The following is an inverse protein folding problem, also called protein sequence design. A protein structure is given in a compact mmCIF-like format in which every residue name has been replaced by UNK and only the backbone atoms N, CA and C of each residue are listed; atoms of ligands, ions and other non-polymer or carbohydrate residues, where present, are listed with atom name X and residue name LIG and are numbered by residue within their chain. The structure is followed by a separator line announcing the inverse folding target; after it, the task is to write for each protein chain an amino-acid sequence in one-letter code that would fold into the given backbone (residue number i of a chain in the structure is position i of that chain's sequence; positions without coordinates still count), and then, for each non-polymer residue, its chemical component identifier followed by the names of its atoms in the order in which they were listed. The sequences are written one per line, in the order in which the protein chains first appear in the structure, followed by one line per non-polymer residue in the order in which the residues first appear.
data_IF_008281104428
#
_entry.id   IF_008281104428
#
_cell.length_a   1.000
_cell.length_b   1.000
_cell.length_c   1.000
_cell.angle_alpha   90.00
_cell.angle_beta   90.00
_cell.angle_gamma   90.00
#
_symmetry.space_group_name_H-M   'P 1'
#
loop_
_entity.id
_entity.type
_entity.pdbx_description
1 polymer ?
#
# COMPACT_ATOMS: atom_id res chain seq x y z
N UNK A 1 -7.69 -9.42 -5.96
CA UNK A 1 -7.37 -8.14 -6.77
C UNK A 1 -8.02 -6.78 -6.44
N UNK A 2 -8.58 -6.46 -5.14
CA UNK A 2 -9.14 -5.41 -4.83
C UNK A 2 -8.64 -3.86 -4.90
N UNK A 3 -7.39 -3.97 -4.54
CA UNK A 3 -6.64 -3.01 -3.96
C UNK A 3 -6.39 -1.52 -5.13
N UNK A 4 -6.32 -1.89 -6.40
CA UNK A 4 -5.93 -1.26 -7.37
C UNK A 4 -7.51 -0.82 -8.00
N UNK A 5 -7.94 -1.72 -7.74
CA UNK A 5 -9.73 -1.25 -8.72
C UNK A 5 -10.37 -0.53 -7.63
N UNK A 6 -10.60 -0.68 -6.45
CA UNK A 6 -10.65 0.36 -5.40
C UNK A 6 -10.31 1.88 -5.35
N UNK A 7 -8.71 1.93 -5.62
CA UNK A 7 -8.12 2.99 -5.23
C UNK A 7 -8.74 4.04 -6.69
N UNK A 8 -8.61 2.86 -7.78
CA UNK A 8 -8.99 3.92 -9.55
C UNK A 8 -10.06 4.77 -9.10
N UNK A 9 -11.08 3.77 -8.42
CA UNK A 9 -12.69 4.20 -8.49
C UNK A 9 -12.67 5.04 -7.50
N UNK A 10 -12.19 4.92 -6.63
CA UNK A 10 -11.86 6.87 -5.48
C UNK A 10 -11.41 7.73 -6.09
N UNK A 11 -10.05 7.62 -6.88
CA UNK A 11 -9.51 8.74 -7.34
C UNK A 11 -10.28 9.37 -8.88
N UNK A 12 -10.93 8.31 -9.47
CA UNK A 12 -11.99 8.76 -10.18
C UNK A 12 -12.84 9.74 -9.99
N UNK A 13 -13.69 8.87 -9.05
CA UNK A 13 -14.62 10.44 -8.05
C UNK A 13 -14.11 11.40 -7.84
N UNK A 14 -13.10 11.58 -7.53
CA UNK A 14 -12.35 12.76 -7.39
C UNK A 14 -11.86 13.14 -5.95
N UNK A 15 -11.89 11.80 -4.64
CA UNK A 15 -11.49 11.71 -4.45
C UNK A 15 -10.08 11.68 -3.83
N UNK A 16 -9.10 12.17 -3.75
CA UNK A 16 -7.99 12.16 -3.34
C UNK A 16 -7.56 12.46 -1.93
N UNK A 17 -6.79 11.15 -1.59
CA UNK A 17 -7.20 11.44 0.05
C UNK A 17 -5.40 11.49 0.33
N UNK A 18 -4.69 12.30 1.01
CA UNK A 18 -3.45 12.14 1.54
C UNK A 18 -2.69 11.41 2.15
N UNK A 19 -3.32 10.03 2.68
CA UNK A 19 -3.35 8.70 2.85
C UNK A 19 -3.89 7.50 2.90
N UNK A 20 -3.68 6.95 2.79
CA UNK A 20 -4.49 5.09 3.18
C UNK A 20 -3.95 4.24 3.94
N UNK A 21 -4.82 3.72 4.65
CA UNK A 21 -4.62 2.45 5.64
C UNK A 21 -5.54 1.00 4.94
N UNK A 22 -4.74 0.55 4.72
CA UNK A 22 -5.19 -0.82 3.96
C UNK A 22 -5.03 -2.02 4.63
N UNK A 23 -5.94 -2.69 4.20
CA UNK A 23 -5.75 -3.69 4.99
C UNK A 23 -4.88 -5.58 5.05
N UNK A 24 -4.20 -5.08 3.67
CA UNK A 24 -2.69 -6.10 3.48
C UNK A 24 -2.02 -5.49 2.38
N UNK A 25 -0.85 -5.95 2.27
CA UNK A 25 0.16 -5.39 1.47
C UNK A 25 -0.44 -5.54 0.05
N UNK A 26 -0.56 -7.10 0.11
CA UNK A 26 -1.22 -7.21 -1.38
C UNK A 26 -1.90 -6.63 -1.85
N UNK A 27 -2.72 -6.03 -1.42
CA UNK A 27 -3.99 -4.40 -1.97
C UNK A 27 -3.47 -3.16 -1.54
N UNK A 28 -2.30 -2.82 -1.02
CA UNK A 28 -1.30 -2.17 -0.43
C UNK A 28 -0.65 -1.74 -2.02
N UNK A 29 -0.10 -3.31 -2.16
CA UNK A 29 0.91 -2.83 -3.91
C UNK A 29 -0.29 -2.46 -5.08
N UNK A 30 -1.87 -2.70 -5.02
CA UNK A 30 -2.78 -2.60 -6.01
C UNK A 30 -3.20 -1.00 -6.12
N UNK A 31 -3.15 -0.52 -4.08
CA UNK A 31 -2.89 0.55 -4.43
C UNK A 31 -2.50 2.28 -4.86
N UNK A 32 -1.06 1.17 -4.59
CA UNK A 32 0.16 2.09 -5.12
C UNK A 32 0.49 1.99 -6.27
N UNK A 33 -0.04 1.36 -7.32
CA UNK A 33 0.07 1.13 -8.89
C UNK A 33 -1.11 2.04 -9.09
N UNK A 34 -2.32 2.08 -8.54
CA UNK A 34 -2.97 2.85 -8.91
C UNK A 34 -2.92 4.54 -8.50
N UNK A 35 -2.35 4.33 -7.51
CA UNK A 35 -1.79 6.17 -6.98
C UNK A 35 -0.83 6.79 -8.65
N UNK A 36 0.25 5.37 -8.63
CA UNK A 36 0.89 5.64 -9.61
C UNK A 36 0.43 5.84 -11.10
N UNK A 37 -0.55 5.09 -11.73
CA UNK A 37 -1.07 5.24 -12.91
C UNK A 37 -1.85 6.76 -12.69
N UNK A 38 -2.25 7.02 -11.81
CA UNK A 38 -3.10 8.62 -11.56
C UNK A 38 -2.12 9.49 -12.07
N UNK A 39 -0.90 9.40 -11.90
CA UNK A 39 0.35 10.19 -12.01
C UNK A 39 0.45 10.74 -10.86
N UNK A 40 0.07 10.64 -9.70
CA UNK A 40 0.58 11.02 -8.22
C UNK A 40 1.60 10.23 -8.01
N UNK A 41 2.05 10.77 -6.71
CA UNK A 41 3.61 9.86 -5.57
C UNK A 41 3.09 9.22 -4.81
N UNK A 42 3.31 7.62 -4.83
CA UNK A 42 3.34 7.19 -3.37
C UNK A 42 4.22 7.59 -2.14
N UNK A 43 3.89 7.88 -1.30
CA UNK A 43 4.37 8.56 -0.26
C UNK A 43 4.58 10.14 -0.30
N UNK A 44 4.73 10.78 -1.26
CA UNK A 44 4.90 12.48 -1.46
C UNK A 44 3.32 12.76 -1.61
N UNK A 45 2.98 12.14 -2.74
CA UNK A 45 1.30 12.79 -2.75
C UNK A 45 0.33 12.02 -1.92
N UNK A 46 0.11 10.84 -1.88
CA UNK A 46 -0.69 10.12 -1.54
C UNK A 46 0.70 9.09 -0.38
N UNK A 47 0.58 8.99 1.30
CA UNK A 47 1.14 8.10 1.80
C UNK A 47 0.48 6.66 1.66
N UNK A 48 0.57 5.12 1.94
CA UNK A 48 0.08 4.10 2.13
C UNK A 48 0.72 3.61 3.61
N UNK A 49 0.09 2.82 3.96
CA UNK A 49 -0.20 1.79 4.83
C UNK A 49 -0.30 0.93 4.89
N UNK A 50 0.38 -0.99 4.90
CA UNK A 50 -0.39 -1.86 4.32
C UNK A 50 -0.28 -2.68 5.69
N UNK A 51 -0.31 -3.70 5.74
CA UNK A 51 -0.36 -4.76 6.64
C UNK A 51 -0.05 -6.08 6.28
N UNK A 52 0.58 -6.75 7.11
CA UNK A 52 1.09 -8.26 7.23
C UNK A 52 2.41 -8.16 7.43
N UNK A 53 3.67 -7.25 6.41
CA UNK A 53 4.86 -7.42 6.46
C UNK A 53 5.52 -8.75 5.80
N UNK A 54 4.51 -8.61 4.59
CA UNK A 54 5.21 -9.70 4.04
C UNK A 54 6.55 -10.01 3.00
N UNK A 55 7.36 -10.59 2.56
CA UNK A 55 8.47 -10.63 2.12
C UNK A 55 9.05 -9.78 0.85
N UNK A 56 7.75 -9.80 0.21
CA UNK A 56 8.26 -8.71 -0.73
C UNK A 56 7.64 -7.46 -1.15
N UNK A 57 7.05 -7.19 0.53
CA UNK A 57 6.44 -5.54 0.85
C UNK A 57 7.96 -4.75 1.28
N UNK A 58 8.93 -5.72 1.51
CA UNK A 58 10.08 -4.74 1.79
C UNK A 58 10.71 -4.56 0.46
N UNK A 59 10.66 -4.61 -0.38
CA UNK A 59 11.10 -4.69 -2.44
C UNK A 59 10.04 -4.22 -3.01
N UNK A 60 9.03 -3.92 -2.55
CA UNK A 60 8.01 -2.40 -3.37
C UNK A 60 8.33 -1.33 -3.98
N UNK A 61 8.24 -0.74 -4.96
CA UNK A 61 8.16 0.40 -5.31
C UNK A 61 7.58 2.00 -5.23
N UNK A 62 8.28 2.27 -4.49
CA UNK A 62 9.06 2.16 -3.10
C UNK A 62 8.60 1.49 -1.65
N UNK A 63 9.70 1.24 -0.93
CA UNK A 63 9.56 -0.18 -0.07
C UNK A 63 8.17 0.34 0.61
N UNK A 64 7.39 -0.30 1.37
CA UNK A 64 6.39 0.04 2.05
C UNK A 64 6.39 -0.23 3.60
N UNK A 65 5.51 0.66 3.69
CA UNK A 65 5.34 1.30 5.68
C UNK A 65 4.09 0.11 5.99
N UNK A 66 4.38 -0.59 7.19
CA UNK A 66 3.06 -2.29 7.19
C UNK A 66 3.42 -2.40 8.53
N UNK A 67 2.52 -3.00 8.74
CA UNK A 67 2.49 -3.62 10.62
C UNK A 67 2.64 -4.79 10.20
N UNK A 68 3.53 -5.12 10.68
CA UNK A 68 4.33 -6.75 10.80
C UNK A 68 3.30 -7.20 11.72
N UNK A 69 2.49 -8.97 11.51
CA UNK A 69 2.46 -9.78 11.85
C UNK A 69 3.12 -11.27 11.44
N UNK A 70 4.19 -11.34 12.96
CA UNK A 70 5.06 -12.38 12.81
C UNK A 70 4.25 -13.83 12.82
N UNK A 71 4.47 -13.85 11.62
CA UNK A 71 3.85 -15.51 10.74
C UNK A 71 4.23 -16.79 11.77
N UNK A 72 5.75 -16.85 11.47
CA UNK A 72 6.21 -17.64 12.10
C UNK A 72 6.35 -18.22 13.81
N UNK A 73 6.27 -16.92 14.60
CA UNK A 73 5.58 -16.98 15.87
C UNK A 73 4.26 -17.53 16.00
N UNK A 74 3.44 -17.00 14.98
CA UNK A 74 1.94 -17.38 14.44
C UNK A 74 2.03 -18.76 14.61
N UNK A 75 2.25 -19.24 13.64
CA UNK A 75 2.41 -20.68 13.15
C UNK A 75 3.03 -21.91 14.56
N UNK A 76 4.22 -21.13 14.64
CA UNK A 76 4.89 -22.30 16.13
C UNK A 76 3.70 -21.89 17.57
N UNK A 77 3.38 -20.98 17.93
CA UNK A 77 2.36 -21.08 19.08
C UNK A 77 1.23 -21.83 18.59
N UNK A 78 0.65 -21.64 17.42
CA UNK A 78 -0.36 -22.21 17.05
C UNK A 78 -0.92 -24.21 17.11
N UNK A 79 0.49 -24.26 16.87
CA UNK A 79 1.01 -25.76 16.39
C UNK A 79 0.99 -26.05 17.83
N UNK A 80 2.02 -25.74 18.59
CA UNK A 80 1.99 -25.82 20.53
C UNK A 80 1.10 -25.76 20.84
N UNK A 81 -0.02 -25.36 21.05
CA UNK A 81 -1.29 -24.89 21.52
C UNK A 81 -2.20 -26.22 20.79
N UNK A 82 -2.27 -26.43 19.31
CA UNK A 82 -2.97 -27.42 18.87
C UNK A 82 -2.63 -28.63 19.76
N UNK A 83 -1.25 -29.19 19.82
CA UNK A 83 -0.66 -30.33 20.80
C UNK A 83 -1.39 -30.13 21.95
N UNK A 84 -1.00 -29.32 22.84
CA UNK A 84 -1.85 -29.44 24.22
C UNK A 84 -2.94 -29.48 24.32
N UNK A 85 -4.05 -28.97 23.26
CA UNK A 85 -5.20 -29.31 23.37
C UNK A 85 -5.38 -30.59 23.22
N UNK A 86 -4.94 -31.13 22.06
CA UNK A 86 -5.07 -32.59 21.78
C UNK A 86 -5.11 -33.88 23.07
N UNK A 87 -3.94 -33.30 23.76
CA UNK A 87 -3.53 -33.84 25.10
C UNK A 87 -4.92 -33.40 26.23
N UNK A 88 -5.75 -32.91 26.26
CA UNK A 88 -6.85 -32.94 26.83
C UNK A 88 -6.03 -31.51 27.80
N UNK A 89 -4.83 -30.94 27.58
CA UNK A 89 -4.77 -29.98 28.66
C UNK A 89 -5.32 -29.11 28.47
N UNK A 90 -5.85 -28.03 29.90
CA UNK A 90 -5.92 -26.52 29.51
C UNK A 90 -5.16 -25.85 28.99
N UNK A 91 -5.91 -24.43 28.16
CA UNK A 91 -4.96 -23.66 27.14
C UNK A 91 -6.05 -22.68 27.59
N UNK A 92 -5.46 -20.77 27.41
CA UNK A 92 -6.34 -20.12 27.54
C UNK A 92 -6.95 -19.82 26.09
N UNK A 93 -8.82 -19.74 26.12
CA UNK A 93 -9.12 -19.50 25.06
C UNK A 93 -8.49 -18.58 23.51
N UNK A 94 -8.31 -17.35 24.03
CA UNK A 94 -7.84 -16.37 23.05
C UNK A 94 -6.24 -16.27 23.79
N UNK A 95 -5.31 -15.62 22.80
CA UNK A 95 -4.15 -15.43 22.84
C UNK A 95 -3.45 -14.13 21.80
N UNK A 96 -3.44 -13.24 22.16
CA UNK A 96 -3.40 -11.70 21.64
C UNK A 96 -1.85 -11.42 21.32
N UNK A 97 -1.56 -11.72 20.09
CA UNK A 97 0.29 -11.67 19.54
C UNK A 97 0.47 -10.45 19.24
N UNK A 98 2.12 -9.74 19.92
CA UNK A 98 2.16 -8.42 19.57
C UNK A 98 1.85 -8.57 17.77
N UNK A 99 2.13 -7.13 17.59
CA UNK A 99 2.33 -6.89 16.12
C UNK A 99 3.04 -5.19 16.99
N UNK A 100 3.65 -5.08 15.18
CA UNK A 100 4.95 -4.01 15.32
C UNK A 100 4.60 -3.39 14.06
N UNK A 101 4.92 -1.79 13.76
CA UNK A 101 4.89 -0.85 12.81
C UNK A 101 6.35 -1.22 12.41
N UNK A 102 6.45 -1.37 11.04
CA UNK A 102 7.49 -1.04 9.83
C UNK A 102 7.44 -0.12 9.34
N UNK A 103 8.60 1.28 9.46
CA UNK A 103 8.59 2.17 8.86
C UNK A 103 9.40 2.13 7.61
N UNK A 104 8.56 2.25 6.02
CA UNK A 104 9.41 2.72 5.43
C UNK A 104 9.48 3.78 4.22
N UNK A 105 8.95 3.71 2.69
CA UNK A 105 9.00 5.10 2.33
C UNK A 105 7.51 5.09 1.33
N UNK A 106 6.68 4.37 1.93
CA UNK A 106 5.87 4.89 1.64
C UNK A 106 4.62 5.92 2.02
N UNK A 107 5.52 6.65 3.52
CA UNK A 107 4.67 7.49 4.28
C UNK A 107 5.54 8.74 4.37
N UNK A 108 5.04 9.87 4.23
CA UNK A 108 5.49 11.25 4.47
C UNK A 108 4.49 11.91 4.97
N UNK A 109 4.99 13.13 5.53
CA UNK A 109 3.88 14.59 5.78
C UNK A 109 3.13 14.78 4.39
N UNK A 110 1.85 15.18 4.83
CA UNK A 110 1.17 15.43 3.20
C UNK A 110 1.58 16.84 3.07
N UNK A 111 1.73 17.04 1.73
CA UNK A 111 2.11 17.69 1.19
C UNK A 111 0.91 19.44 0.97
N UNK A 112 1.31 20.31 1.64
CA UNK A 112 -0.08 21.65 1.92
C UNK A 112 -0.47 22.01 0.63
N UNK A 113 0.62 21.66 -0.47
CA UNK A 113 0.07 22.69 -1.86
C UNK A 113 -0.84 21.86 -3.13
N UNK A 114 -2.17 21.71 -2.66
CA UNK A 114 -2.95 21.52 -3.82
C UNK A 114 -2.44 21.83 -5.46
N UNK A 115 -2.37 21.01 -5.91
CA UNK A 115 -1.37 21.21 -7.31
C UNK A 115 -2.43 22.20 -7.80
N UNK A 116 -1.89 23.06 -8.60
CA UNK A 116 -2.90 24.10 -9.36
C UNK A 116 -2.52 22.84 -11.06
N UNK A 117 -4.07 23.04 -11.96
CA UNK A 117 -4.01 21.67 -12.54
C UNK A 117 -2.54 21.34 -13.46
N UNK A 118 -2.32 20.79 -13.74
CA UNK A 118 -0.78 20.21 -14.10
C UNK A 118 -1.33 20.57 -15.86
N UNK A 119 0.37 21.20 -16.48
CA UNK A 119 0.54 21.55 -17.56
C UNK A 119 0.28 20.55 -18.64
N UNK A 120 -0.90 20.16 -18.61
CA UNK A 120 -0.77 19.39 -19.67
C UNK A 120 -0.92 20.22 -21.27
N UNK A 121 -0.77 21.59 -21.40
CA UNK A 121 -1.19 21.97 -22.47
C UNK A 121 0.49 22.17 -22.57
N UNK A 122 2.19 21.49 -22.20
CA UNK A 122 3.07 21.48 -22.09
C UNK A 122 3.26 20.51 -23.20
N UNK A 123 2.89 19.65 -23.13
CA UNK A 123 3.22 18.19 -23.72
C UNK A 123 2.59 17.79 -25.19
N UNK A 124 1.05 18.29 -25.41
CA UNK A 124 0.39 18.35 -26.35
C UNK A 124 0.86 19.20 -27.64
N UNK A 125 1.35 20.44 -27.08
CA UNK A 125 2.00 21.11 -28.46
C UNK A 125 3.48 20.89 -28.48
N UNK A 126 4.06 20.16 -28.93
CA UNK A 126 5.40 19.53 -28.61
C UNK A 126 5.24 18.17 -30.22
N UNK A 127 3.84 17.93 -30.69
CA UNK A 127 3.80 16.76 -31.47
C UNK A 127 3.02 17.52 -32.95
N UNK A 128 2.48 19.18 -33.30
CA UNK A 128 2.33 19.80 -33.91
C UNK A 128 3.02 20.14 -35.36
N UNK A 129 4.88 20.22 -35.36
CA UNK A 129 5.27 20.76 -36.49
C UNK A 129 6.22 19.78 -37.26
N UNK A 130 6.17 18.77 -37.92
CA UNK A 130 6.95 17.99 -38.91
C UNK A 130 5.61 18.27 -40.49
N UNK A 131 5.97 19.34 -40.88
CA UNK A 131 5.58 19.60 -41.99
C UNK A 131 7.12 18.80 -43.11
N UNK A 132 6.24 17.91 -43.82
CA UNK A 132 7.59 17.78 -44.83
C UNK A 132 7.61 18.29 -46.07
N UNK A 133 8.64 18.63 -46.43
CA UNK A 133 8.89 19.56 -47.78
C UNK A 133 8.70 18.09 -48.99
N UNK A 134 8.55 18.92 -50.07
CA UNK A 134 8.13 18.20 -51.23
C UNK A 134 8.86 17.21 -51.90
#
# INVERSE_FOLDING_TARGET
MSGFQQTMQMLNEGIVPTAMLVANDQMALGAMRAITESGLRVGADISVVGYDDTEDSSCYIPPLTTIKQDFRLLGKTSVERLLKLSQGQAVKSNQLLPVSLVKRKTTLAPNKQTTSPPHVGRFLNAAGTTSFPT
#
